data_IF_656823285178
#
_entry.id   IF_656823285178
#
_cell.length_a   1.000
_cell.length_b   1.000
_cell.length_c   1.000
_cell.angle_alpha   90.00
_cell.angle_beta   90.00
_cell.angle_gamma   90.00
#
_symmetry.space_group_name_H-M   'P 1'
#
loop_
_entity.id
_entity.type
_entity.pdbx_description
1 polymer ?
#
# COMPACT_ATOMS: atom_id res chain seq x y z
N UNK A 1 8.53 4.35 -6.08
CA UNK A 1 7.09 3.65 -5.94
C UNK A 1 6.58 5.29 -5.67
N UNK A 2 5.62 5.49 -7.11
CA UNK A 2 4.52 6.97 -7.11
C UNK A 2 3.48 6.41 -6.62
N UNK A 3 2.75 7.62 -5.65
CA UNK A 3 1.47 7.49 -5.35
C UNK A 3 0.30 6.80 -6.21
N UNK A 4 0.88 6.84 -7.28
CA UNK A 4 -0.35 6.36 -8.42
C UNK A 4 0.23 4.88 -8.47
N UNK A 5 1.04 4.54 -8.30
CA UNK A 5 1.45 3.03 -8.43
C UNK A 5 1.02 2.78 -7.42
N UNK A 6 1.36 3.12 -6.08
CA UNK A 6 0.54 2.54 -4.95
C UNK A 6 -0.73 2.17 -4.92
N UNK A 7 -1.40 3.27 -5.29
CA UNK A 7 -2.84 2.73 -5.44
C UNK A 7 -3.37 1.57 -6.34
N UNK A 8 -3.07 1.13 -7.13
CA UNK A 8 -2.44 0.17 -8.14
C UNK A 8 -2.31 -1.05 -7.61
N UNK A 9 -0.95 -0.83 -7.08
CA UNK A 9 -0.46 -2.28 -6.04
C UNK A 9 -1.21 -2.46 -4.96
N UNK A 10 -1.69 -1.50 -3.85
CA UNK A 10 -2.89 -1.85 -2.85
C UNK A 10 -4.65 -2.34 -3.49
N UNK A 11 -4.92 -1.85 -4.49
CA UNK A 11 -5.35 -2.68 -4.99
C UNK A 11 -5.75 -4.40 -5.68
N UNK A 12 -4.38 -4.47 -5.61
CA UNK A 12 -4.16 -6.12 -6.01
C UNK A 12 -4.12 -6.63 -4.52
N UNK A 13 -3.57 -5.65 -3.85
CA UNK A 13 -3.44 -6.47 -2.42
C UNK A 13 -4.47 -6.13 -1.70
N UNK A 14 -5.55 -5.90 -1.75
CA UNK A 14 -6.55 -5.82 -0.98
C UNK A 14 -7.24 -6.98 -1.65
N UNK A 15 -7.63 -7.29 -2.55
CA UNK A 15 -8.27 -8.27 -3.15
C UNK A 15 -7.88 -10.01 -2.41
N UNK A 16 -6.52 -10.02 -1.88
CA UNK A 16 -6.01 -11.02 -1.73
C UNK A 16 -6.14 -10.85 -0.04
N UNK A 17 -6.98 -9.94 0.54
CA UNK A 17 -7.37 -10.18 2.24
C UNK A 17 -8.85 -10.31 2.24
N UNK A 18 -8.96 -11.68 3.32
CA UNK A 18 -10.22 -11.79 3.14
C UNK A 18 -11.09 -11.39 4.66
N UNK A 19 -12.40 -11.65 3.99
CA UNK A 19 -13.11 -11.18 5.27
C UNK A 19 -12.98 -9.75 6.04
N UNK A 20 -12.59 -8.98 5.50
CA UNK A 20 -11.89 -7.78 6.48
C UNK A 20 -10.76 -8.17 6.94
N UNK A 21 -10.44 -8.59 7.25
CA UNK A 21 -8.94 -9.43 8.34
C UNK A 21 -7.81 -9.42 7.34
N UNK A 22 -7.17 -8.44 7.97
CA UNK A 22 -5.77 -8.27 7.87
C UNK A 22 -4.43 -8.91 8.82
N UNK A 23 -3.86 -9.99 8.06
CA UNK A 23 -3.25 -10.06 9.12
C UNK A 23 -1.64 -9.68 9.71
N UNK A 24 -1.14 -9.77 11.04
CA UNK A 24 0.02 -8.84 11.35
C UNK A 24 1.10 -8.91 9.79
N UNK A 25 1.41 -9.94 9.37
CA UNK A 25 2.45 -9.94 8.54
C UNK A 25 2.06 -9.40 6.75
N UNK A 26 0.98 -9.03 6.72
CA UNK A 26 0.09 -8.31 5.86
C UNK A 26 0.52 -7.11 6.14
N UNK A 27 0.11 -6.77 7.32
CA UNK A 27 0.11 -5.21 7.98
C UNK A 27 1.42 -4.78 7.55
N UNK A 28 2.33 -5.36 8.04
CA UNK A 28 4.04 -5.07 8.20
C UNK A 28 4.26 -4.93 6.83
N UNK A 29 3.76 -5.85 5.27
CA UNK A 29 4.46 -5.52 4.92
C UNK A 29 3.25 -4.61 3.54
N UNK A 30 2.67 -4.25 4.23
CA UNK A 30 1.60 -2.80 4.04
C UNK A 30 2.26 -1.15 4.14
N UNK A 31 2.85 -1.64 5.57
CA UNK A 31 3.62 -0.20 5.87
C UNK A 31 5.06 0.07 5.08
N UNK A 32 5.54 -1.58 4.79
CA UNK A 32 6.72 -1.44 4.41
C UNK A 32 6.92 -0.50 3.06
N UNK A 33 5.79 -1.49 2.06
CA UNK A 33 5.57 -0.88 1.00
C UNK A 33 5.10 0.98 0.71
N UNK A 34 4.12 0.96 1.48
CA UNK A 34 3.62 2.89 1.91
C UNK A 34 5.21 3.23 1.82
N UNK A 35 6.42 3.11 2.88
CA UNK A 35 7.39 3.90 3.26
C UNK A 35 7.85 4.14 1.75
N UNK A 36 7.86 2.78 0.73
CA UNK A 36 8.73 2.76 -0.26
C UNK A 36 7.92 4.41 -1.55
N UNK A 37 6.59 5.12 -0.85
CA UNK A 37 6.10 5.80 -2.08
C UNK A 37 6.41 7.07 -1.65
N UNK A 38 6.59 7.76 -3.09
CA UNK A 38 7.20 9.09 -2.82
C UNK A 38 6.32 10.00 -3.34
N UNK A 39 5.82 10.67 -3.17
CA UNK A 39 5.30 12.38 -3.41
C UNK A 39 5.73 12.50 -4.91
N UNK A 40 4.73 12.64 -5.93
CA UNK A 40 5.54 12.84 -7.25
C UNK A 40 5.32 14.65 -7.25
N UNK A 41 4.33 15.19 -6.28
CA UNK A 41 4.63 16.64 -6.04
C UNK A 41 4.53 17.20 -4.74
N UNK A 42 5.53 18.12 -4.46
CA UNK A 42 5.35 18.01 -2.79
C UNK A 42 4.74 19.21 -2.56
N UNK A 43 3.66 19.60 -1.53
CA UNK A 43 3.13 20.94 -1.97
C UNK A 43 3.19 21.34 -0.35
N UNK A 44 3.72 22.37 0.03
CA UNK A 44 3.19 22.85 1.41
C UNK A 44 3.67 24.22 1.64
#
# INVERSE_FOLDING_TARGET
MTPHEFVIWLRGFTQGVHHYNITPAQWDYLKEVLEQVKPEKYIK
#
